data_IF_819360062343
#
_entry.id   IF_819360062343
#
_cell.length_a   1.000
_cell.length_b   1.000
_cell.length_c   1.000
_cell.angle_alpha   90.00
_cell.angle_beta   90.00
_cell.angle_gamma   90.00
#
_symmetry.space_group_name_H-M   'P 1'
#
loop_
_entity.id
_entity.type
_entity.pdbx_description
1 polymer ?
#
# COMPACT_ATOMS: atom_id res chain seq x y z
N UNK A 1 26.31 -1.52 4.81
CA UNK A 1 25.37 -1.75 4.16
C UNK A 1 24.07 -1.12 4.17
N UNK A 2 23.33 -0.24 3.51
CA UNK A 2 22.46 1.02 3.35
C UNK A 2 21.07 0.21 3.54
N UNK A 3 20.01 0.69 4.04
CA UNK A 3 18.43 0.82 4.36
C UNK A 3 18.06 -0.54 2.86
N UNK A 4 18.37 0.19 1.83
CA UNK A 4 17.69 -0.26 0.71
C UNK A 4 18.69 -1.54 0.29
N UNK A 5 19.66 -2.09 0.26
CA UNK A 5 20.25 -2.82 0.25
C UNK A 5 20.14 -4.30 0.92
N UNK A 6 19.20 -4.07 1.91
CA UNK A 6 18.90 -5.25 2.88
C UNK A 6 17.94 -5.62 2.34
N UNK A 7 16.92 -4.37 2.13
CA UNK A 7 15.37 -4.41 0.95
C UNK A 7 15.63 -5.46 0.12
N UNK A 8 16.15 -4.99 -0.88
CA UNK A 8 16.36 -5.93 -2.04
C UNK A 8 16.68 -6.79 -2.17
N UNK A 9 17.38 -7.38 -1.17
CA UNK A 9 18.57 -9.36 -0.67
C UNK A 9 17.27 -9.41 -0.20
N UNK A 10 16.05 -9.35 0.67
CA UNK A 10 15.20 -10.11 0.92
C UNK A 10 13.28 -9.83 0.34
N UNK A 11 14.00 -9.05 -0.10
CA UNK A 11 12.03 -9.38 -1.13
C UNK A 11 12.87 -9.30 -2.83
N UNK A 12 11.95 -10.97 -3.00
CA UNK A 12 12.47 -11.30 -4.23
C UNK A 12 11.67 -10.86 -5.85
N UNK A 13 10.81 -9.77 -5.33
CA UNK A 13 10.07 -9.04 -6.35
C UNK A 13 8.75 -9.55 -6.65
N UNK A 14 8.53 -10.94 -6.10
CA UNK A 14 7.81 -12.21 -6.22
C UNK A 14 6.30 -11.54 -5.66
N UNK A 15 6.10 -10.94 -4.69
CA UNK A 15 5.12 -10.56 -3.59
C UNK A 15 3.78 -10.43 -4.07
N UNK A 16 3.93 -9.26 -4.99
CA UNK A 16 2.40 -9.04 -5.78
C UNK A 16 2.96 -9.33 -7.09
N UNK A 17 2.71 -11.01 -6.94
CA UNK A 17 2.18 -11.48 -8.62
C UNK A 17 0.84 -11.47 -8.69
N UNK A 18 0.21 -10.67 -8.57
CA UNK A 18 -1.65 -10.70 -9.25
C UNK A 18 -1.74 -9.64 -9.85
N UNK A 19 -2.90 -10.57 -10.38
CA UNK A 19 -3.55 -9.48 -11.93
C UNK A 19 -4.24 -8.49 -11.00
N UNK A 20 -3.97 -6.95 -10.80
CA UNK A 20 -5.10 -6.13 -10.42
C UNK A 20 -6.71 -6.10 -11.30
N UNK A 21 -6.12 -6.31 -12.50
CA UNK A 21 -7.83 -6.16 -13.71
C UNK A 21 -8.35 -7.89 -13.49
N UNK A 22 -7.72 -9.09 -12.77
CA UNK A 22 -8.09 -9.86 -12.88
C UNK A 22 -8.45 -10.77 -11.44
N UNK A 23 -9.70 -9.92 -11.19
CA UNK A 23 -10.19 -10.26 -9.29
C UNK A 23 -10.68 -12.01 -9.35
N UNK A 24 -10.63 -12.83 -9.82
CA UNK A 24 -10.92 -14.42 -9.95
C UNK A 24 -9.26 -15.11 -10.25
N UNK A 25 -8.49 -13.99 -10.36
CA UNK A 25 -7.32 -14.85 -10.75
C UNK A 25 -6.43 -15.72 -9.15
N UNK A 26 -6.35 -16.91 -9.24
CA UNK A 26 -5.56 -17.05 -8.30
C UNK A 26 -3.91 -16.73 -8.04
N UNK A 27 -3.78 -15.99 -6.57
CA UNK A 27 -2.20 -15.56 -6.77
C UNK A 27 -1.33 -16.80 -6.92
N UNK A 28 0.11 -16.57 -7.45
CA UNK A 28 1.15 -17.37 -7.34
C UNK A 28 1.25 -18.27 -6.03
N UNK A 29 0.61 -17.36 -4.50
CA UNK A 29 0.67 -17.92 -3.63
C UNK A 29 -0.53 -18.94 -2.62
N UNK A 30 -0.98 -19.08 -3.79
CA UNK A 30 -2.11 -19.84 -3.53
C UNK A 30 -3.02 -19.32 -2.34
N UNK A 31 -3.49 -18.27 -2.16
CA UNK A 31 -3.98 -17.03 -1.46
C UNK A 31 -5.67 -16.39 -2.50
N UNK A 32 -6.50 -17.46 -2.00
CA UNK A 32 -7.85 -17.05 -2.29
C UNK A 32 -8.49 -15.57 -2.20
N UNK A 33 -8.57 -14.70 -2.97
CA UNK A 33 -9.35 -13.23 -2.40
C UNK A 33 -8.25 -12.76 -2.76
N UNK A 34 -7.16 -12.76 -2.90
CA UNK A 34 -6.13 -11.44 -2.95
C UNK A 34 -6.01 -10.76 -4.02
N UNK A 35 -6.55 -11.40 -5.05
CA UNK A 35 -6.75 -10.39 -6.39
C UNK A 35 -7.99 -9.61 -6.30
N UNK A 36 -9.15 -10.20 -5.71
CA UNK A 36 -10.23 -9.42 -5.09
C UNK A 36 -9.90 -7.81 -4.50
N UNK A 37 -8.72 -8.08 -3.58
CA UNK A 37 -8.49 -6.75 -2.80
C UNK A 37 -7.76 -5.89 -3.98
N UNK A 38 -6.99 -6.28 -4.76
CA UNK A 38 -6.09 -5.50 -6.10
C UNK A 38 -7.33 -4.97 -6.83
N UNK A 39 -8.08 -5.90 -6.91
CA UNK A 39 -9.43 -5.29 -8.03
C UNK A 39 -9.84 -4.17 -7.62
N UNK A 40 -10.15 -4.07 -6.02
CA UNK A 40 -10.90 -3.45 -5.59
C UNK A 40 -9.92 -2.09 -5.15
N UNK A 41 -8.84 -1.93 -5.02
CA UNK A 41 -8.03 -0.85 -5.17
C UNK A 41 -7.91 -0.19 -6.63
N UNK A 42 -7.97 -1.19 -7.49
CA UNK A 42 -7.89 -1.11 -8.92
C UNK A 42 -8.88 0.27 -9.34
N UNK A 43 -10.54 -0.22 -8.67
CA UNK A 43 -11.59 0.30 -8.83
C UNK A 43 -11.74 1.61 -8.19
N UNK A 44 -11.41 1.69 -7.00
CA UNK A 44 -11.22 3.15 -6.69
C UNK A 44 -10.40 3.84 -6.61
N UNK A 45 -9.04 3.14 -6.66
CA UNK A 45 -7.78 4.33 -6.69
C UNK A 45 -7.24 4.57 -8.39
N UNK A 46 -7.68 4.01 -9.06
CA UNK A 46 -6.85 3.84 -10.22
C UNK A 46 -7.98 4.02 -11.52
N UNK A 47 -9.03 3.30 -11.66
CA UNK A 47 -9.80 3.46 -12.96
C UNK A 47 -10.29 4.82 -13.31
N UNK A 48 -10.89 5.70 -12.28
CA UNK A 48 -11.65 6.77 -12.95
C UNK A 48 -10.22 7.97 -12.77
N UNK A 49 -9.02 7.71 -12.63
CA UNK A 49 -7.75 8.43 -12.47
C UNK A 49 -6.89 8.35 -13.34
N UNK A 50 -6.97 7.36 -14.40
CA UNK A 50 -5.85 6.90 -15.43
C UNK A 50 -6.78 7.06 -16.55
N UNK A 51 -6.07 7.45 -17.46
CA UNK A 51 -6.47 7.59 -18.95
C UNK A 51 -5.17 8.06 -20.24
N UNK A 52 -5.26 8.00 -20.93
CA UNK A 52 -4.36 7.89 -22.22
C UNK A 52 -4.03 9.37 -22.38
N UNK A 53 -4.30 10.64 -21.44
CA UNK A 53 -3.04 11.51 -21.19
C UNK A 53 -2.89 11.51 -19.76
N UNK A 54 -2.28 10.73 -19.08
CA UNK A 54 -1.96 10.35 -17.76
C UNK A 54 -0.67 10.09 -17.73
N UNK A 55 0.74 11.18 -17.26
CA UNK A 55 1.41 10.32 -16.96
C UNK A 55 1.36 9.86 -15.46
N UNK A 56 1.92 9.01 -15.14
CA UNK A 56 1.91 8.38 -14.09
C UNK A 56 3.08 8.44 -13.26
N UNK A 57 3.37 8.70 -12.16
CA UNK A 57 4.32 7.79 -11.36
C UNK A 57 4.36 7.09 -10.23
N UNK A 58 4.76 5.92 -10.18
CA UNK A 58 4.67 5.00 -9.23
C UNK A 58 6.28 4.73 -8.26
N UNK A 59 5.70 4.68 -7.18
CA UNK A 59 6.93 4.22 -6.44
C UNK A 59 6.69 2.73 -5.92
N UNK A 60 7.76 2.05 -5.62
CA UNK A 60 7.83 0.70 -5.48
C UNK A 60 7.17 -0.46 -6.32
N UNK A 61 7.33 -0.20 -7.90
CA UNK A 61 7.06 -1.13 -8.84
C UNK A 61 6.99 -2.28 -8.43
N UNK A 62 7.94 -2.62 -7.75
CA UNK A 62 8.28 -4.22 -7.71
C UNK A 62 8.48 -4.82 -8.69
N UNK A 63 7.86 -6.05 -9.30
CA UNK A 63 7.65 -7.15 -10.55
C UNK A 63 6.68 -6.37 -11.58
N UNK A 64 6.28 -5.05 -11.28
CA UNK A 64 5.38 -4.27 -12.05
C UNK A 64 3.60 -4.35 -12.03
N UNK A 65 3.10 -4.84 -11.54
CA UNK A 65 1.68 -5.41 -11.29
C UNK A 65 0.77 -4.09 -11.35
N UNK A 66 1.20 -3.27 -10.68
CA UNK A 66 0.42 -1.83 -10.79
C UNK A 66 0.87 -1.49 -11.96
N UNK A 67 1.88 -1.28 -12.68
CA UNK A 67 2.62 -0.39 -13.80
C UNK A 67 2.06 -0.80 -15.16
N UNK A 68 1.80 -2.57 -15.24
CA UNK A 68 1.09 -3.25 -16.51
C UNK A 68 -0.49 -2.91 -16.24
N UNK A 69 -1.18 -2.51 -15.21
CA UNK A 69 -2.25 -1.96 -14.65
C UNK A 69 -2.77 -0.47 -15.58
N UNK A 70 -1.29 0.34 -15.35
CA UNK A 70 -1.84 1.51 -15.53
C UNK A 70 -1.60 1.42 -17.21
N UNK A 71 -0.45 0.85 -17.85
CA UNK A 71 -0.13 0.54 -19.42
C UNK A 71 -1.85 0.19 -20.06
N UNK A 72 -2.06 -1.03 -19.25
CA UNK A 72 -3.32 -1.57 -19.95
C UNK A 72 -4.65 -0.68 -19.65
N UNK A 73 -4.55 0.41 -18.77
CA UNK A 73 -5.41 1.51 -18.73
C UNK A 73 -5.23 2.31 -20.12
N UNK A 74 -4.39 2.09 -20.56
CA UNK A 74 -3.87 2.87 -21.56
C UNK A 74 -3.18 4.47 -21.30
N UNK A 75 -2.44 4.21 -20.17
CA UNK A 75 -1.96 5.83 -19.84
C UNK A 75 -0.92 6.02 -20.22
N UNK A 76 -0.56 7.88 -20.86
CA UNK A 76 0.19 7.92 -21.62
C UNK A 76 2.02 7.59 -21.29
N UNK A 77 2.33 7.59 -20.40
CA UNK A 77 3.60 7.39 -19.64
C UNK A 77 3.71 7.04 -18.33
N UNK A 78 4.57 5.65 -17.52
CA UNK A 78 4.94 5.18 -16.20
C UNK A 78 6.14 5.75 -16.30
N UNK A 79 6.34 6.44 -15.27
CA UNK A 79 7.49 6.40 -14.43
C UNK A 79 7.79 5.72 -13.14
N UNK A 80 8.16 4.27 -12.90
CA UNK A 80 8.25 3.20 -12.16
C UNK A 80 9.90 3.48 -11.20
N UNK A 81 9.82 4.28 -10.50
CA UNK A 81 10.78 4.41 -9.67
C UNK A 81 10.87 3.13 -8.13
N UNK A 82 12.00 2.60 -8.27
CA UNK A 82 12.52 1.54 -7.23
C UNK A 82 13.97 1.65 -7.06
N UNK A 83 14.02 1.20 -5.87
CA UNK A 83 15.06 1.10 -4.94
C UNK A 83 16.26 0.09 -5.49
N UNK A 84 15.36 -1.29 -6.11
CA UNK A 84 16.13 -2.33 -6.24
C UNK A 84 16.22 -1.85 -8.19
N UNK A 85 16.98 -2.86 -8.79
CA UNK A 85 17.27 -2.69 -10.34
C UNK A 85 15.97 -3.72 -11.09
N UNK A 86 15.52 -3.46 -12.27
CA UNK A 86 14.73 -3.99 -13.15
C UNK A 86 14.97 -5.58 -12.43
N UNK A 87 16.03 -5.77 -13.18
CA UNK A 87 16.55 -6.84 -13.54
C UNK A 87 16.53 -8.06 -12.01
N UNK A 88 16.20 -7.41 -11.01
CA UNK A 88 16.35 -8.03 -9.76
C UNK A 88 14.68 -8.06 -9.73
N UNK A 89 13.78 -7.19 -9.95
CA UNK A 89 12.09 -7.40 -9.86
C UNK A 89 12.08 -8.39 -10.66
N UNK A 90 12.58 -8.71 -11.97
CA UNK A 90 11.62 -9.79 -12.99
C UNK A 90 10.73 -8.55 -13.74
N UNK A 91 11.01 -6.91 -13.58
CA UNK A 91 10.02 -5.86 -14.05
C UNK A 91 9.45 -6.07 -15.59
N UNK A 92 11.10 -6.44 -16.59
CA UNK A 92 10.87 -6.17 -18.00
C UNK A 92 10.34 -7.30 -18.47
N UNK A 93 10.31 -8.80 -17.18
CA UNK A 93 9.76 -9.69 -17.97
C UNK A 93 8.32 -9.68 -17.74
N UNK A 94 7.92 -9.46 -16.48
CA UNK A 94 6.48 -9.35 -16.46
C UNK A 94 5.58 -7.94 -17.08
N UNK A 95 6.02 -6.69 -16.98
CA UNK A 95 5.49 -5.55 -17.78
C UNK A 95 5.45 -5.20 -19.18
N UNK A 96 6.64 -6.39 -19.82
CA UNK A 96 6.96 -6.09 -21.35
C UNK A 96 7.59 -4.91 -21.52
N UNK A 97 8.67 -5.08 -22.49
CA UNK A 97 9.41 -3.51 -23.10
C UNK A 97 8.43 -2.77 -23.76
N UNK A 98 8.53 -1.54 -23.30
CA UNK A 98 7.50 -1.27 -24.07
C UNK A 98 8.36 1.01 -23.69
N UNK A 99 8.06 1.55 -24.96
CA UNK A 99 8.65 3.42 -24.72
C UNK A 99 7.75 4.08 -23.40
N UNK A 100 6.24 3.11 -23.48
CA UNK A 100 5.60 4.09 -22.50
C UNK A 100 5.51 3.62 -21.12
N UNK A 101 6.75 3.33 -20.16
CA UNK A 101 7.30 2.77 -19.46
C UNK A 101 8.57 3.23 -19.12
N UNK A 102 9.49 3.79 -18.08
CA UNK A 102 10.33 3.91 -17.87
C UNK A 102 11.22 3.72 -16.09
N UNK A 103 11.58 2.62 -16.49
CA UNK A 103 12.03 2.34 -14.65
C UNK A 103 12.96 3.32 -14.46
N UNK A 104 13.51 3.45 -13.23
CA UNK A 104 14.42 4.10 -12.41
C UNK A 104 14.76 3.66 -11.01
N UNK A 105 16.06 3.00 -11.11
CA UNK A 105 16.70 2.28 -10.04
C UNK A 105 16.86 3.62 -9.43
N UNK A 106 16.39 3.85 -7.98
CA UNK A 106 16.80 5.40 -7.22
C UNK A 106 16.50 4.70 -5.95
N UNK A 107 18.10 5.07 -5.20
CA UNK A 107 17.76 5.22 -3.49
C UNK A 107 17.97 6.11 -2.94
N UNK A 108 17.91 7.32 -3.39
CA UNK A 108 18.03 9.01 -3.25
C UNK A 108 16.55 9.62 -2.62
N UNK A 109 15.68 8.76 -2.88
CA UNK A 109 14.52 9.72 -2.34
C UNK A 109 13.97 10.98 -3.17
N UNK A 110 14.95 11.65 -3.83
CA UNK A 110 14.77 12.44 -4.81
C UNK A 110 14.24 12.91 -5.91
N UNK A 111 13.57 11.43 -6.29
CA UNK A 111 13.01 11.47 -7.68
C UNK A 111 13.51 11.76 -8.86
N UNK A 112 14.67 12.00 -8.54
CA UNK A 112 15.68 13.12 -9.48
C UNK A 112 15.68 12.28 -11.45
N UNK A 113 15.34 11.22 -11.20
CA UNK A 113 14.99 10.98 -12.56
C UNK A 113 13.72 11.17 -13.43
N UNK A 114 12.55 12.00 -12.85
CA UNK A 114 11.11 11.98 -12.93
C UNK A 114 11.39 13.75 -12.99
N UNK A 115 10.84 14.17 -14.55
CA UNK A 115 10.74 15.84 -14.78
C UNK A 115 9.74 16.47 -13.68
N UNK A 116 10.29 17.67 -13.41
CA UNK A 116 9.43 18.68 -12.86
C UNK A 116 8.00 18.52 -12.99
N UNK A 117 7.01 19.12 -12.75
CA UNK A 117 5.43 19.41 -13.13
C UNK A 117 5.11 18.26 -14.36
N UNK A 118 5.57 17.40 -13.68
CA UNK A 118 5.23 15.90 -15.28
C UNK A 118 4.14 15.27 -14.99
N UNK A 119 4.27 14.65 -13.26
CA UNK A 119 3.07 13.90 -13.14
C UNK A 119 1.62 14.35 -12.70
N UNK A 120 0.79 13.52 -13.44
CA UNK A 120 -0.56 14.12 -14.10
C UNK A 120 -1.24 13.00 -12.20
N UNK A 121 -1.06 11.80 -12.25
CA UNK A 121 -1.22 10.90 -10.98
C UNK A 121 -0.34 9.99 -10.40
N UNK A 122 -0.02 10.09 -9.08
CA UNK A 122 0.80 9.36 -8.20
C UNK A 122 0.42 8.12 -7.64
N UNK A 123 0.75 6.95 -7.35
CA UNK A 123 0.59 5.66 -6.78
C UNK A 123 1.37 5.30 -6.03
N UNK A 124 1.70 4.78 -4.82
CA UNK A 124 2.27 4.12 -4.03
C UNK A 124 1.77 2.99 -3.34
N UNK A 125 1.62 1.61 -3.66
CA UNK A 125 1.14 0.23 -2.76
C UNK A 125 2.01 -0.48 -2.42
N UNK A 126 2.20 -0.83 -0.78
CA UNK A 126 3.04 -1.48 -0.39
C UNK A 126 4.13 -1.32 -0.17
N UNK A 127 4.66 -0.20 0.11
CA UNK A 127 5.93 0.51 0.09
C UNK A 127 6.36 1.52 1.25
N UNK A 128 5.47 2.23 1.26
CA UNK A 128 5.69 3.43 2.28
C UNK A 128 5.29 2.97 4.01
N UNK A 129 4.71 1.68 3.81
CA UNK A 129 4.50 0.89 4.83
C UNK A 129 5.94 0.02 5.74
N UNK A 130 6.91 -0.05 4.61
CA UNK A 130 8.09 -0.73 5.28
C UNK A 130 9.44 0.60 5.08
N UNK A 131 8.77 2.05 4.72
CA UNK A 131 9.94 2.98 5.06
C UNK A 131 9.55 3.82 6.89
N UNK A 132 10.97 4.38 6.62
CA UNK A 132 10.85 4.95 7.80
C UNK A 132 10.11 6.50 8.16
N UNK A 133 8.86 7.24 8.91
CA UNK A 133 8.70 7.84 8.31
C UNK A 133 8.82 9.57 7.85
N UNK A 134 10.28 9.56 8.49
CA UNK A 134 10.91 10.28 7.90
C UNK A 134 11.69 10.05 6.58
N UNK A 135 11.42 9.40 5.86
CA UNK A 135 11.50 8.64 4.18
C UNK A 135 10.63 8.95 3.72
N UNK A 136 9.65 9.05 4.62
CA UNK A 136 8.05 9.03 3.46
C UNK A 136 8.41 10.43 3.52
N UNK A 137 8.38 11.62 4.11
CA UNK A 137 8.18 13.01 4.83
C UNK A 137 9.07 13.85 3.58
N UNK A 138 10.35 12.88 3.14
CA UNK A 138 11.57 13.19 2.18
C UNK A 138 10.91 12.83 0.63
N UNK A 139 10.39 11.95 0.67
CA UNK A 139 9.46 11.12 -0.84
C UNK A 139 8.81 12.49 -0.78
N UNK A 140 7.40 12.68 0.12
CA UNK A 140 6.26 14.27 -0.20
C UNK A 140 6.96 15.40 -0.69
N UNK A 141 8.04 15.90 -0.09
CA UNK A 141 8.68 17.37 -0.45
C UNK A 141 9.44 17.18 -1.82
N UNK A 142 10.02 15.86 -2.18
CA UNK A 142 9.98 15.54 -3.81
C UNK A 142 9.33 15.23 -5.02
N UNK A 143 8.14 14.60 -4.10
CA UNK A 143 6.59 14.38 -5.22
C UNK A 143 5.87 16.00 -5.25
N UNK A 144 5.87 16.88 -4.39
CA UNK A 144 5.55 18.24 -4.39
C UNK A 144 5.93 18.54 -5.80
N UNK A 145 7.06 18.44 -6.05
CA UNK A 145 8.00 18.96 -7.35
C UNK A 145 7.58 18.71 -8.85
N UNK A 146 7.19 17.75 -8.27
CA UNK A 146 7.01 16.35 -9.71
C UNK A 146 5.39 16.45 -9.95
N UNK A 147 5.00 16.61 -9.13
CA UNK A 147 2.85 16.60 -9.52
C UNK A 147 2.39 17.96 -10.11
N UNK A 148 1.91 18.05 -11.11
CA UNK A 148 1.14 19.30 -11.61
C UNK A 148 0.04 19.68 -10.77
N UNK A 149 -0.70 21.18 -10.56
CA UNK A 149 -2.22 21.32 -10.52
C UNK A 149 -2.91 20.57 -11.03
N UNK A 150 -4.02 20.44 -10.16
CA UNK A 150 -4.77 19.06 -10.59
C UNK A 150 -4.87 17.66 -10.65
N UNK A 151 -3.67 17.15 -10.30
CA UNK A 151 -2.93 16.17 -10.26
C UNK A 151 -3.51 15.35 -8.96
N UNK A 152 -4.15 13.97 -8.77
CA UNK A 152 -4.30 13.10 -7.82
C UNK A 152 -3.57 11.92 -7.60
N UNK A 153 -3.66 11.71 -6.05
CA UNK A 153 -2.10 10.93 -5.12
C UNK A 153 -2.62 9.77 -4.58
N UNK A 154 -2.73 8.55 -4.54
CA UNK A 154 -3.08 7.57 -3.68
C UNK A 154 -2.07 6.87 -3.03
N UNK A 155 -1.89 6.98 -1.72
CA UNK A 155 -0.32 6.33 -0.71
C UNK A 155 -0.77 5.49 -0.13
N UNK A 156 -0.37 4.10 0.33
CA UNK A 156 -0.76 3.46 0.79
C UNK A 156 0.48 3.61 2.69
N UNK A 157 -0.02 3.49 3.66
CA UNK A 157 0.98 3.73 4.78
C UNK A 157 0.50 2.53 5.63
N UNK A 158 1.12 2.34 6.69
CA UNK A 158 1.28 1.70 8.20
C UNK A 158 0.70 2.54 9.00
N UNK A 159 -1.07 2.24 9.42
CA UNK A 159 -1.18 2.75 10.70
C UNK A 159 -1.47 1.42 11.73
N UNK A 160 -0.87 1.32 12.91
CA UNK A 160 -1.04 0.50 13.88
C UNK A 160 -2.65 0.51 14.62
N UNK A 161 -3.13 1.63 14.85
CA UNK A 161 -4.62 2.05 15.46
C UNK A 161 -5.33 0.88 14.75
N UNK A 162 -5.19 1.48 13.59
CA UNK A 162 -6.42 0.72 12.39
C UNK A 162 -6.07 -0.47 12.00
N UNK A 163 -5.01 -1.16 12.02
CA UNK A 163 -4.68 -2.55 12.26
C UNK A 163 -4.78 -3.31 13.37
N UNK A 164 -4.74 -2.64 14.76
CA UNK A 164 -5.25 -3.31 15.91
C UNK A 164 -6.83 -2.99 15.85
N UNK A 165 -7.72 -2.36 15.62
CA UNK A 165 -8.84 -2.39 15.32
C UNK A 165 -9.38 -3.21 14.56
N UNK A 166 -9.02 -3.30 13.57
CA UNK A 166 -9.37 -4.54 12.23
C UNK A 166 -9.09 -5.73 13.52
N UNK A 167 -8.43 -6.00 13.86
CA UNK A 167 -8.05 -7.23 14.82
C UNK A 167 -8.93 -7.17 15.96
N UNK A 168 -9.25 -6.62 16.79
CA UNK A 168 -10.64 -6.63 17.55
C UNK A 168 -11.53 -6.71 16.85
N UNK A 169 -11.98 -6.42 15.80
CA UNK A 169 -13.12 -6.30 15.10
C UNK A 169 -13.84 -7.61 14.41
N UNK A 170 -12.24 -8.32 13.83
CA UNK A 170 -12.47 -9.32 12.62
C UNK A 170 -13.45 -10.70 13.27
N UNK A 171 -12.69 -10.77 14.43
CA UNK A 171 -13.93 -11.89 15.31
C UNK A 171 -15.14 -11.66 15.33
N UNK A 172 -15.48 -10.32 15.98
CA UNK A 172 -16.70 -9.79 16.15
C UNK A 172 -17.79 -9.87 15.23
N UNK A 173 -17.22 -9.62 14.31
CA UNK A 173 -18.31 -9.61 13.32
C UNK A 173 -18.33 -10.98 12.36
N UNK A 174 -17.37 -11.83 12.46
CA UNK A 174 -17.57 -13.09 12.24
C UNK A 174 -18.76 -13.41 13.35
N UNK A 175 -18.31 -13.65 14.67
CA UNK A 175 -19.63 -14.56 15.94
C UNK A 175 -20.75 -13.82 15.53
N UNK A 176 -20.81 -12.25 15.86
CA UNK A 176 -22.16 -12.20 15.16
C UNK A 176 -23.01 -12.23 13.92
N UNK A 177 -22.20 -12.85 12.75
CA UNK A 177 -22.55 -12.85 11.84
C UNK A 177 -23.22 -14.42 11.70
N UNK A 178 -22.66 -14.99 12.19
CA UNK A 178 -22.76 -16.70 12.88
C UNK A 178 -24.38 -16.48 13.62
N UNK A 179 -24.02 -16.15 14.92
CA UNK A 179 -25.33 -16.10 15.73
C UNK A 179 -26.82 -15.18 14.85
N UNK A 180 -26.15 -14.15 13.90
CA UNK A 180 -27.26 -13.61 13.40
C UNK A 180 -27.99 -14.47 12.47
N UNK A 181 -27.21 -15.54 11.36
CA UNK A 181 -27.46 -16.10 10.37
C UNK A 181 -28.59 -17.57 10.86
N UNK A 182 -28.22 -17.88 12.05
CA UNK A 182 -28.89 -19.05 12.97
C UNK A 182 -29.58 -18.41 13.97
N UNK A 183 -30.25 -16.88 14.04
CA UNK A 183 -31.40 -17.17 15.17
C UNK A 183 -31.02 -17.41 16.42
N UNK A 184 -29.96 -17.25 17.02
CA UNK A 184 -29.78 -17.56 18.16
C UNK A 184 -30.04 -17.00 19.32
N UNK A 185 -30.88 -17.56 20.63
CA UNK A 185 -31.58 -16.18 21.33
C UNK A 185 -30.38 -15.27 22.31
N UNK A 186 -30.67 -14.15 22.40
CA UNK A 186 -30.39 -13.11 22.97
C UNK A 186 -28.79 -13.64 23.71
N UNK A 187 -29.34 -13.93 24.86
CA UNK A 187 -28.87 -14.70 26.31
C UNK A 187 -27.79 -15.14 26.12
N UNK A 188 -27.97 -16.46 25.21
CA UNK A 188 -26.72 -17.37 24.54
C UNK A 188 -25.83 -17.01 23.95
N UNK A 189 -25.87 -15.45 22.76
CA UNK A 189 -25.37 -14.78 22.36
C UNK A 189 -24.29 -13.93 23.51
N UNK A 190 -24.85 -13.63 24.71
CA UNK A 190 -23.96 -12.40 25.14
C UNK A 190 -23.21 -13.34 26.69
N UNK A 191 -23.74 -14.55 26.90
CA UNK A 191 -22.87 -15.51 27.52
C UNK A 191 -21.62 -15.90 26.44
N UNK A 192 -21.53 -16.12 25.42
CA UNK A 192 -20.61 -16.84 24.83
C UNK A 192 -19.85 -15.58 24.37
N UNK A 193 -20.30 -14.06 24.15
CA UNK A 193 -19.63 -13.16 24.29
C UNK A 193 -18.54 -12.69 25.15
N UNK A 194 -18.71 -13.12 26.64
CA UNK A 194 -18.44 -12.96 27.58
C UNK A 194 -17.38 -14.19 27.58
N UNK A 195 -17.44 -15.23 27.77
CA UNK A 195 -17.02 -16.69 27.81
C UNK A 195 -15.72 -16.52 26.47
N UNK A 196 -15.42 -16.34 25.56
CA UNK A 196 -14.99 -15.31 24.52
C UNK A 196 -14.16 -14.73 24.84
N UNK A 197 -14.55 -13.64 25.35
CA UNK A 197 -13.53 -12.80 26.33
C UNK A 197 -12.51 -12.66 26.89
N UNK A 198 -12.70 -13.87 27.86
CA UNK A 198 -12.12 -14.71 28.93
C UNK A 198 -11.05 -15.79 28.60
N UNK A 199 -11.70 -16.64 27.74
CA UNK A 199 -10.75 -17.83 27.19
C UNK A 199 -9.92 -17.26 26.06
N UNK A 200 -9.87 -15.70 25.60
CA UNK A 200 -9.34 -15.59 24.14
C UNK A 200 -7.71 -15.56 25.03
N UNK A 201 -7.05 -16.64 24.86
CA UNK A 201 -5.74 -16.55 25.13
C UNK A 201 -4.93 -15.21 24.68
N UNK A 202 -4.39 -14.75 25.51
CA UNK A 202 -3.61 -13.36 24.78
C UNK A 202 -2.25 -13.83 23.83
N UNK A 203 -2.10 -14.92 23.33
CA UNK A 203 -1.08 -15.75 23.18
C UNK A 203 -0.98 -15.75 21.43
N UNK A 204 -1.82 -15.23 20.76
CA UNK A 204 -2.31 -15.63 19.56
C UNK A 204 -2.40 -14.37 18.26
N UNK A 205 -2.44 -13.18 18.92
CA UNK A 205 -2.70 -11.52 18.34
C UNK A 205 -2.25 -10.46 18.78
N UNK A 206 -0.83 -10.52 19.04
CA UNK A 206 0.23 -9.34 19.36
C UNK A 206 -0.38 -7.91 18.97
N UNK A 207 -0.78 -7.28 19.94
CA UNK A 207 -1.49 -6.08 19.48
C UNK A 207 -0.07 -5.40 18.94
N UNK A 208 -0.02 -4.77 17.97
CA UNK A 208 1.40 -3.70 17.57
C UNK A 208 1.50 -2.33 18.32
N UNK A 209 2.58 -2.38 19.12
CA UNK A 209 2.35 -0.83 20.03
C UNK A 209 3.64 -0.51 19.26
N UNK A 210 3.11 1.33 19.78
CA UNK A 210 3.37 2.29 18.67
C UNK A 210 5.46 2.67 18.98
N UNK A 211 5.38 1.89 20.51
CA UNK A 211 6.93 1.57 21.04
C UNK A 211 7.25 1.04 20.90
N UNK A 212 7.03 -0.24 19.88
CA UNK A 212 7.57 -1.28 18.84
C UNK A 212 8.48 -0.29 17.68
N UNK A 213 9.23 0.48 17.76
CA UNK A 213 10.16 0.62 16.94
C UNK A 213 10.86 -0.22 16.89
N UNK A 214 10.73 -0.96 15.82
CA UNK A 214 11.32 -2.47 15.51
C UNK A 214 12.48 -1.97 14.95
N UNK A 215 14.01 -2.31 16.35
CA UNK A 215 15.09 -1.82 15.99
C UNK A 215 15.40 -2.71 14.95
N UNK A 216 16.24 -2.05 13.38
CA UNK A 216 16.31 -3.15 12.44
C UNK A 216 17.82 -3.38 12.73
N UNK A 217 18.59 -3.22 13.15
CA UNK A 217 19.76 -3.62 13.91
C UNK A 217 19.53 -5.13 13.87
N UNK A 218 18.45 -5.89 14.82
CA UNK A 218 18.31 -7.24 15.06
C UNK A 218 17.33 -8.01 14.35
N UNK A 219 16.87 -7.72 13.48
CA UNK A 219 16.61 -8.65 12.48
C UNK A 219 16.33 -8.46 11.06
N UNK A 220 17.04 -9.76 10.38
CA UNK A 220 17.37 -10.14 9.04
C UNK A 220 16.20 -10.10 8.42
N UNK A 221 15.00 -9.93 8.63
CA UNK A 221 13.61 -10.24 8.62
C UNK A 221 13.37 -8.72 7.69
N UNK A 222 13.12 -8.69 6.53
CA UNK A 222 12.39 -7.65 6.08
C UNK A 222 10.97 -6.94 5.91
N UNK A 223 10.26 -8.00 6.43
CA UNK A 223 9.03 -7.71 6.54
C UNK A 223 8.22 -6.83 7.41
N UNK A 224 9.60 -5.52 7.56
CA UNK A 224 9.12 -4.36 8.56
C UNK A 224 8.01 -3.91 8.23
N UNK A 225 7.42 -3.34 9.29
CA UNK A 225 6.09 -2.30 9.07
C UNK A 225 6.05 -1.17 10.07
N UNK A 226 6.43 -0.04 9.50
CA UNK A 226 6.66 0.85 9.97
C UNK A 226 5.22 2.18 10.36
N UNK A 227 5.21 2.22 11.57
CA UNK A 227 3.57 2.87 12.20
C UNK A 227 3.76 4.43 11.35
N UNK A 228 3.30 5.31 10.77
CA UNK A 228 3.51 6.57 9.99
C UNK A 228 2.08 6.82 11.04
N UNK A 229 0.95 7.12 10.73
CA UNK A 229 -0.24 6.97 11.64
C UNK A 229 -0.97 7.58 10.30
N UNK A 230 -2.40 7.36 9.80
CA UNK A 230 -3.28 8.45 9.30
C UNK A 230 -2.75 10.32 9.50
N UNK A 231 -3.02 10.47 10.75
CA UNK A 231 -3.10 12.17 11.73
C UNK A 231 -1.63 12.38 10.70
N UNK A 232 -0.15 11.86 11.34
CA UNK A 232 0.60 12.07 10.97
C UNK A 232 1.00 12.05 9.43
N UNK A 233 0.88 11.34 9.18
CA UNK A 233 1.12 11.44 7.42
C UNK A 233 0.27 12.05 6.70
N UNK A 234 -1.13 12.49 6.72
CA UNK A 234 -1.93 13.55 6.72
C UNK A 234 -1.48 15.51 6.93
N UNK A 235 -0.84 15.37 8.60
CA UNK A 235 0.05 16.66 8.31
C UNK A 235 0.99 16.71 7.15
N UNK A 236 1.80 15.73 7.24
CA UNK A 236 3.41 16.09 6.22
C UNK A 236 2.54 16.07 4.84
N UNK A 237 1.75 15.52 4.46
CA UNK A 237 1.06 15.67 2.94
C UNK A 237 0.65 17.18 3.07
N UNK A 238 -0.53 17.76 3.71
CA UNK A 238 -0.82 19.06 3.76
C UNK A 238 0.61 19.85 4.51
N UNK A 239 1.61 19.94 5.12
CA UNK A 239 2.70 20.95 4.63
C UNK A 239 3.41 20.81 3.43
N UNK A 240 3.66 19.69 2.69
CA UNK A 240 3.92 19.93 1.04
C UNK A 240 2.96 20.49 0.64
N UNK A 241 1.89 21.09 0.91
CA UNK A 241 0.86 21.66 -0.17
C UNK A 241 0.00 20.88 -0.75
N UNK A 242 -0.14 19.73 -0.61
CA UNK A 242 -1.51 18.71 -0.84
C UNK A 242 -2.59 19.12 0.06
N UNK A 243 -3.74 19.01 -1.27
CA UNK A 243 -5.04 18.43 -0.12
C UNK A 243 -5.67 17.31 0.14
N UNK A 244 -5.72 16.87 1.21
CA UNK A 244 -5.98 15.90 1.87
C UNK A 244 -7.90 15.62 1.11
N UNK A 245 -8.18 14.63 0.20
CA UNK A 245 -9.57 14.19 -0.50
C UNK A 245 -10.38 13.33 0.10
N UNK A 246 -9.14 12.55 0.63
CA UNK A 246 -10.38 11.71 1.65
C UNK A 246 -8.83 10.64 2.78
N UNK A 247 -8.78 10.22 3.83
CA UNK A 247 -7.85 10.01 4.71
C UNK A 247 -7.62 8.67 4.54
N UNK A 248 -8.87 8.01 4.26
CA UNK A 248 -8.93 6.54 4.36
C UNK A 248 -9.52 5.76 3.32
N UNK A 249 -9.09 5.56 1.96
CA UNK A 249 -10.06 5.07 1.20
C UNK A 249 -10.81 3.74 1.35
N UNK A 250 -10.14 3.34 2.42
CA UNK A 250 -11.21 1.84 3.17
C UNK A 250 -11.14 0.44 2.03
N UNK A 251 -10.49 0.62 1.33
CA UNK A 251 -10.14 -0.53 0.24
C UNK A 251 -9.38 -1.46 0.51
N UNK A 252 -8.73 -1.16 1.50
CA UNK A 252 -7.59 -2.07 2.47
C UNK A 252 -7.59 -2.25 4.07
N UNK A 253 -8.27 -3.16 4.51
CA UNK A 253 -8.86 -3.45 6.12
C UNK A 253 -7.78 -2.97 6.96
N UNK A 254 -6.35 -3.33 6.51
CA UNK A 254 -5.19 -3.47 7.34
C UNK A 254 -4.45 -1.85 7.59
N UNK A 255 -4.01 -1.74 6.02
CA UNK A 255 -3.00 0.15 5.60
C UNK A 255 -4.56 0.60 4.98
N UNK A 256 -4.79 2.06 5.94
CA UNK A 256 -4.79 2.92 4.99
C UNK A 256 -4.31 3.26 3.76
N UNK A 257 -4.71 3.77 2.59
CA UNK A 257 -4.90 4.43 1.68
C UNK A 257 -5.46 5.84 1.32
N UNK A 258 -4.24 6.94 1.80
CA UNK A 258 -4.64 8.27 1.58
C UNK A 258 -4.72 8.30 0.13
N UNK A 259 -6.03 9.38 -0.51
CA UNK A 259 -6.26 10.36 -1.16
C UNK A 259 -5.94 11.48 -1.12
N UNK A 260 -5.36 12.02 -2.02
CA UNK A 260 -4.89 13.35 -1.94
C UNK A 260 -4.68 14.18 -3.18
N UNK A 261 -4.44 15.49 -3.40
CA UNK A 261 -4.27 16.30 -4.79
C UNK A 261 -3.76 17.34 -4.52
N UNK A 262 -3.19 17.80 -5.60
CA UNK A 262 -2.23 19.01 -5.61
C UNK A 262 -3.16 20.38 -6.67
N UNK A 263 -3.31 21.14 -5.74
CA UNK A 263 -4.05 22.50 -6.16
C UNK A 263 -3.46 23.12 -7.11
#
# INVERSE_FOLDING_TARGET
MGFFDKFSRVWPGGYFEGNPLDPMAVSSFGVYGYNSVLYTVYLACIRNYVNSRTTVLEIGPGRGAWTRTFLERGCKKVYAVDAAPAEHTGFWDYVGVTDRAEYIASTDLTLSGVPDDSVDYFFSFGVFCHLKPEMCETYLTSLAKKMRAGSHAFLMIADYDKYNYCLDNADRLSIKRFFASRKVWLPARLAYSFTWKCFRSKADMRRVSKSDDLDLSRDADTTRWYHWGVDRACAAIKKEGFQIVEQDTEVVARDPVIHFAKL
#
